data_IF_890880139938
#
_entry.id   IF_890880139938
#
_cell.length_a   1.000
_cell.length_b   1.000
_cell.length_c   1.000
_cell.angle_alpha   90.00
_cell.angle_beta   90.00
_cell.angle_gamma   90.00
#
_symmetry.space_group_name_H-M   'P 1'
#
loop_
_entity.id
_entity.type
_entity.pdbx_description
1 polymer ?
#
# COMPACT_ATOMS: atom_id res chain seq x y z
N UNK A 1 14.14 -0.72 -0.19
CA UNK A 1 13.94 -0.31 -1.32
C UNK A 1 13.87 -1.60 -2.49
N UNK A 2 15.41 -2.07 -2.67
CA UNK A 2 15.85 -3.19 -2.98
C UNK A 2 15.15 -4.41 -4.34
N UNK A 3 13.89 -4.52 -2.66
CA UNK A 3 13.13 -5.68 -4.10
C UNK A 3 12.15 -5.11 -4.42
N UNK A 4 11.58 -3.86 -4.40
CA UNK A 4 10.42 -2.95 -5.78
C UNK A 4 11.65 -2.44 -6.66
N UNK A 5 12.88 -2.40 -6.52
CA UNK A 5 13.60 -1.77 -8.00
C UNK A 5 14.43 -3.37 -8.75
N UNK A 6 14.43 -4.23 -8.00
CA UNK A 6 14.82 -5.23 -8.67
C UNK A 6 14.38 -6.10 -9.35
N UNK A 7 14.66 -6.40 -10.59
CA UNK A 7 13.89 -6.92 -11.71
C UNK A 7 13.51 -8.51 -11.98
N UNK A 8 14.54 -9.17 -11.03
CA UNK A 8 14.21 -10.46 -10.81
C UNK A 8 13.18 -10.41 -10.07
N UNK A 9 12.62 -9.55 -8.87
CA UNK A 9 11.82 -9.53 -7.95
C UNK A 9 10.49 -9.06 -8.52
N UNK A 10 9.65 -10.01 -8.87
CA UNK A 10 8.01 -9.47 -8.85
C UNK A 10 6.99 -10.10 -7.69
N UNK A 11 6.86 -10.58 -7.12
CA UNK A 11 6.21 -11.27 -5.46
C UNK A 11 7.19 -10.64 -4.34
N UNK A 12 6.48 -9.74 -3.91
CA UNK A 12 7.21 -9.70 -2.34
C UNK A 12 5.83 -9.76 -1.49
N UNK A 13 6.42 -10.41 -0.40
CA UNK A 13 5.44 -10.63 0.73
C UNK A 13 5.99 -9.79 1.85
N UNK A 14 5.09 -9.27 2.91
CA UNK A 14 5.12 -8.81 4.33
C UNK A 14 4.55 -9.40 4.98
N UNK A 15 5.04 -10.28 5.98
CA UNK A 15 4.27 -10.45 7.25
C UNK A 15 4.11 -9.61 8.49
N UNK A 16 3.07 -9.44 9.17
CA UNK A 16 2.44 -8.72 10.10
C UNK A 16 1.42 -9.38 11.02
N UNK A 17 2.08 -8.40 12.25
CA UNK A 17 1.15 -9.11 13.56
C UNK A 17 -0.50 -8.22 13.90
N UNK A 18 -0.96 -9.06 13.97
CA UNK A 18 -2.41 -8.03 13.95
C UNK A 18 -2.31 -6.73 15.00
N UNK A 19 -3.02 -5.68 14.81
CA UNK A 19 -3.39 -4.17 15.51
C UNK A 19 -1.44 -3.34 14.61
N UNK A 20 -1.35 -3.37 14.30
CA UNK A 20 -0.11 -3.16 14.22
C UNK A 20 -0.16 -1.57 12.97
N UNK A 21 -1.47 -1.73 12.80
CA UNK A 21 -1.98 -0.52 11.27
C UNK A 21 -1.04 -0.81 10.09
N UNK A 22 -1.34 -2.08 9.76
CA UNK A 22 -0.58 -2.81 8.52
C UNK A 22 -1.54 -1.77 7.20
N UNK A 23 -2.57 -1.34 6.98
CA UNK A 23 -3.12 -0.85 6.35
C UNK A 23 -2.52 0.59 6.28
N UNK A 24 -1.99 0.92 7.20
CA UNK A 24 -1.42 2.71 7.41
C UNK A 24 -0.11 2.35 6.54
N UNK A 25 0.56 1.13 6.71
CA UNK A 25 1.67 1.08 6.45
C UNK A 25 1.73 0.69 4.74
N UNK A 26 0.82 0.41 4.01
CA UNK A 26 0.76 0.28 2.77
C UNK A 26 0.07 1.18 2.33
N UNK A 27 -0.81 2.13 3.29
CA UNK A 27 -1.42 3.28 2.39
C UNK A 27 0.12 4.31 2.09
N UNK A 28 0.80 4.20 3.04
CA UNK A 28 2.05 4.86 3.36
C UNK A 28 3.35 4.85 1.84
N UNK A 29 3.55 3.01 1.79
CA UNK A 29 3.92 2.59 0.83
C UNK A 29 3.95 2.86 -0.77
N UNK A 30 2.03 2.83 -0.59
CA UNK A 30 1.57 3.43 -2.25
C UNK A 30 1.92 4.89 -2.10
N UNK A 31 1.74 5.44 -1.64
CA UNK A 31 1.95 7.38 -1.60
C UNK A 31 3.74 7.47 -1.73
N UNK A 32 4.41 6.67 -1.39
CA UNK A 32 5.82 7.37 -1.22
C UNK A 32 6.16 6.62 -2.65
N UNK A 33 5.89 4.89 -2.95
CA UNK A 33 6.39 5.07 -4.43
C UNK A 33 5.66 5.64 -5.63
N UNK A 34 4.37 6.01 -5.46
CA UNK A 34 3.22 6.42 -6.96
C UNK A 34 4.32 7.74 -7.50
N UNK A 35 4.05 8.05 -8.47
CA UNK A 35 4.88 9.13 -9.69
C UNK A 35 6.37 8.69 -9.54
N UNK A 36 7.07 7.85 -8.29
CA UNK A 36 8.13 8.14 -8.80
C UNK A 36 8.99 6.78 -8.57
N UNK A 37 8.60 5.42 -8.51
CA UNK A 37 9.03 4.20 -8.62
C UNK A 37 8.10 3.71 -9.68
N UNK A 38 7.00 3.64 -9.21
CA UNK A 38 5.92 3.30 -10.18
C UNK A 38 4.77 4.66 -10.98
N UNK A 39 4.05 4.01 -12.40
CA UNK A 39 3.14 5.34 -12.66
C UNK A 39 1.78 4.94 -11.76
N UNK A 40 1.64 3.81 -11.67
CA UNK A 40 0.27 3.39 -10.84
C UNK A 40 0.46 2.34 -9.50
N UNK A 41 -0.08 2.78 -8.59
CA UNK A 41 -0.27 1.75 -7.28
C UNK A 41 -1.78 1.46 -7.16
N UNK A 42 -1.87 0.11 -6.92
CA UNK A 42 -3.44 -0.08 -6.91
C UNK A 42 -3.57 -0.86 -5.73
N UNK A 43 -4.37 -0.80 -4.82
CA UNK A 43 -4.09 -1.85 -3.34
C UNK A 43 -6.09 -2.15 -3.35
N UNK A 44 -5.66 -3.17 -3.48
CA UNK A 44 -7.12 -4.01 -3.11
C UNK A 44 -6.94 -5.08 -1.70
N UNK A 45 -7.58 -4.96 -0.79
CA UNK A 45 -7.80 -5.27 0.14
C UNK A 45 -8.80 -6.60 -0.06
N UNK A 46 -7.97 -7.85 0.89
CA UNK A 46 -8.74 -8.93 0.50
C UNK A 46 -9.14 -9.62 1.89
N UNK A 47 -10.75 -9.85 1.42
CA UNK A 47 -11.56 -10.79 2.32
C UNK A 47 -11.24 -12.18 2.85
N UNK A 48 -11.40 -12.81 3.67
CA UNK A 48 -11.26 -14.20 4.39
C UNK A 48 -12.01 -15.20 3.16
N UNK A 49 -12.99 -14.35 3.06
CA UNK A 49 -13.86 -15.30 1.55
C UNK A 49 -13.52 -14.74 0.31
N UNK A 50 -12.26 -15.13 -0.53
CA UNK A 50 -11.53 -14.60 -1.62
C UNK A 50 -12.50 -14.67 -2.60
N UNK A 51 -13.05 -13.78 -3.24
CA UNK A 51 -13.97 -13.29 -4.24
C UNK A 51 -13.05 -12.41 -4.85
N UNK A 52 -12.66 -13.17 -6.84
CA UNK A 52 -12.02 -13.07 -7.77
C UNK A 52 -12.76 -11.56 -8.31
N UNK A 53 -14.03 -11.69 -8.20
CA UNK A 53 -14.97 -10.60 -8.65
C UNK A 53 -14.90 -9.17 -7.92
N UNK A 54 -14.23 -9.78 -6.85
CA UNK A 54 -14.63 -8.45 -6.13
C UNK A 54 -13.13 -7.40 -6.36
N UNK A 55 -12.18 -8.68 -6.27
CA UNK A 55 -10.78 -8.25 -6.29
C UNK A 55 -10.36 -7.19 -7.64
N UNK A 56 -11.09 -7.88 -8.74
CA UNK A 56 -11.12 -7.19 -10.01
C UNK A 56 -11.88 -6.07 -10.13
N UNK A 57 -12.58 -6.26 -9.61
CA UNK A 57 -13.49 -4.76 -9.74
C UNK A 57 -13.25 -3.65 -8.61
N UNK A 58 -12.27 -3.85 -8.00
CA UNK A 58 -11.49 -2.68 -7.04
C UNK A 58 -10.42 -2.36 -7.90
N UNK A 59 -9.63 -3.40 -8.32
CA UNK A 59 -8.43 -2.73 -9.28
C UNK A 59 -8.83 -2.24 -10.00
N UNK A 60 -10.25 -2.51 -10.94
CA UNK A 60 -10.61 -2.06 -12.25
C UNK A 60 -11.05 -0.20 -11.74
N UNK A 61 -11.52 -0.06 -11.17
CA UNK A 61 -12.09 1.47 -10.31
C UNK A 61 -10.83 1.99 -10.44
N UNK A 62 -9.81 1.33 -9.58
CA UNK A 62 -8.12 2.76 -9.13
C UNK A 62 -7.60 2.43 -10.44
N UNK A 63 -7.72 1.48 -11.64
CA UNK A 63 -7.01 2.27 -12.70
C UNK A 63 -8.21 2.76 -13.97
N UNK A 64 -9.43 3.26 -13.59
CA UNK A 64 -10.25 4.15 -14.36
C UNK A 64 -10.89 3.02 -15.36
N UNK A 65 -11.02 1.84 -15.24
CA UNK A 65 -11.23 0.93 -15.80
C UNK A 65 -12.84 0.66 -15.62
N UNK A 66 -13.59 0.18 -16.32
CA UNK A 66 -15.00 0.11 -16.44
C UNK A 66 -15.31 -1.70 -17.07
N UNK A 67 -15.74 -2.43 -16.46
CA UNK A 67 -16.30 -3.57 -16.93
C UNK A 67 -17.90 -3.51 -17.52
N UNK A 68 -18.09 -4.19 -18.18
CA UNK A 68 -19.32 -4.55 -19.10
C UNK A 68 -19.72 -5.89 -18.81
N UNK A 69 -18.76 -6.76 -18.74
CA UNK A 69 -19.16 -8.13 -18.54
C UNK A 69 -19.51 -8.78 -17.16
N UNK A 70 -20.28 -9.99 -16.78
CA UNK A 70 -20.32 -10.41 -15.54
C UNK A 70 -18.95 -11.31 -15.59
N UNK A 71 -18.44 -11.47 -16.75
CA UNK A 71 -17.91 -13.11 -16.40
C UNK A 71 -16.52 -12.66 -16.10
N UNK A 72 -15.62 -13.07 -15.09
CA UNK A 72 -14.29 -13.18 -14.38
C UNK A 72 -13.54 -13.28 -15.05
N UNK A 73 -13.91 -14.30 -15.96
CA UNK A 73 -12.14 -14.37 -16.84
C UNK A 73 -12.18 -13.87 -18.07
N UNK A 74 -13.46 -12.92 -18.68
CA UNK A 74 -13.31 -11.87 -19.39
C UNK A 74 -12.51 -10.48 -18.97
N UNK A 75 -12.93 -10.29 -17.48
CA UNK A 75 -12.59 -9.27 -16.78
C UNK A 75 -11.42 -9.36 -16.32
N UNK A 76 -10.43 -10.47 -16.29
CA UNK A 76 -9.19 -10.51 -15.79
C UNK A 76 -8.46 -10.59 -17.28
N UNK A 77 -8.78 -10.79 -18.47
CA UNK A 77 -8.16 -10.25 -19.82
C UNK A 77 -8.00 -8.59 -19.95
N UNK A 78 -9.26 -8.29 -19.67
CA UNK A 78 -9.19 -6.65 -19.69
C UNK A 78 -8.14 -6.01 -18.59
N UNK A 79 -8.60 -6.42 -17.22
CA UNK A 79 -7.69 -6.31 -16.20
C UNK A 79 -6.07 -6.01 -16.96
N UNK A 80 -5.71 -7.31 -16.83
CA UNK A 80 -4.50 -7.42 -17.79
C UNK A 80 -3.66 -6.68 -19.07
N UNK A 81 -4.61 -6.46 -19.82
CA UNK A 81 -4.43 -5.53 -21.07
C UNK A 81 -4.72 -4.12 -20.22
N UNK A 82 -4.96 -3.74 -19.75
CA UNK A 82 -5.06 -2.34 -19.04
C UNK A 82 -3.79 -1.82 -17.87
N UNK A 83 -3.46 -3.29 -16.96
CA UNK A 83 -2.47 -2.94 -16.13
C UNK A 83 -0.87 -2.88 -17.03
N UNK A 84 -0.83 -3.60 -18.42
CA UNK A 84 0.39 -3.80 -19.21
C UNK A 84 0.14 -2.46 -19.93
N UNK A 85 -0.53 -1.68 -19.72
CA UNK A 85 -0.60 0.05 -20.29
C UNK A 85 0.12 1.02 -19.79
N UNK A 86 0.88 0.65 -18.22
CA UNK A 86 1.81 1.39 -17.26
C UNK A 86 2.65 0.31 -17.46
N UNK A 87 3.92 1.58 -17.57
CA UNK A 87 5.54 1.00 -17.74
C UNK A 87 5.39 0.25 -16.35
N UNK A 88 5.64 0.71 -15.29
CA UNK A 88 5.87 0.49 -14.15
C UNK A 88 4.79 0.29 -13.19
N UNK A 89 3.90 -0.82 -12.73
CA UNK A 89 2.67 -0.94 -11.91
C UNK A 89 2.96 -1.41 -10.59
N UNK A 90 2.80 -1.04 -9.23
CA UNK A 90 3.05 -1.64 -8.32
C UNK A 90 1.00 -1.81 -8.22
N UNK A 91 1.05 -3.41 -7.89
CA UNK A 91 -0.33 -4.19 -7.24
C UNK A 91 -0.33 -4.58 -6.15
N UNK A 92 -1.20 -4.08 -5.20
CA UNK A 92 -1.16 -4.62 -3.65
C UNK A 92 -2.17 -5.39 -3.25
N UNK A 93 -1.98 -6.31 -2.82
CA UNK A 93 -3.25 -7.28 -2.29
C UNK A 93 -3.18 -7.29 -0.74
N UNK A 94 -3.76 -6.55 0.19
CA UNK A 94 -3.54 -6.59 1.61
C UNK A 94 -4.52 -7.43 2.35
N UNK A 95 -3.92 -8.06 3.30
CA UNK A 95 -4.49 -8.78 4.35
C UNK A 95 -5.14 -10.36 3.34
N UNK A 96 -4.17 -10.81 2.84
CA UNK A 96 -4.59 -11.95 2.17
C UNK A 96 -4.84 -13.41 3.37
N UNK A 97 -5.69 -14.20 3.29
CA UNK A 97 -5.71 -15.55 4.12
C UNK A 97 -5.21 -16.66 3.63
N UNK A 98 -5.77 -16.43 2.32
CA UNK A 98 -5.34 -18.12 1.62
C UNK A 98 -4.87 -17.63 0.02
N UNK A 99 -4.56 -18.81 -0.66
CA UNK A 99 -3.78 -18.04 -1.81
C UNK A 99 -4.54 -17.64 -3.14
N UNK A 100 -4.48 -16.81 -3.89
CA UNK A 100 -5.21 -15.95 -4.54
C UNK A 100 -4.57 -16.13 -5.83
N UNK A 101 -5.38 -16.68 -6.83
CA UNK A 101 -4.88 -17.02 -8.11
C UNK A 101 -4.80 -15.64 -8.64
N UNK A 102 -3.66 -15.28 -9.28
CA UNK A 102 -2.78 -13.65 -9.92
C UNK A 102 -3.30 -13.82 -10.99
N UNK A 103 -3.76 -15.08 -12.27
CA UNK A 103 -3.83 -14.74 -13.07
C UNK A 103 -5.66 -15.18 -13.33
N UNK A 104 -6.26 -15.88 -12.65
CA UNK A 104 -7.60 -15.12 -12.22
C UNK A 104 -8.04 -13.80 -12.02
N UNK A 105 -7.27 -13.10 -11.39
CA UNK A 105 -7.26 -11.43 -11.24
C UNK A 105 -6.57 -10.90 -12.37
N UNK A 106 -6.30 -11.51 -12.93
CA UNK A 106 -6.14 -10.90 -14.36
C UNK A 106 -3.96 -10.28 -14.24
N UNK A 107 -3.71 -10.74 -13.11
CA UNK A 107 -2.46 -9.55 -12.84
C UNK A 107 -1.23 -10.59 -13.51
N UNK A 108 -0.73 -9.66 -14.45
CA UNK A 108 0.45 -9.93 -15.25
C UNK A 108 1.85 -9.93 -14.60
N UNK A 109 2.75 -10.64 -14.40
CA UNK A 109 3.72 -10.54 -13.96
C UNK A 109 5.06 -10.98 -14.45
N UNK A 110 6.82 -11.35 -14.04
CA UNK A 110 7.43 -11.77 -14.81
C UNK A 110 7.70 -11.11 -16.23
N UNK A 111 7.89 -12.32 -16.92
CA UNK A 111 8.34 -11.97 -18.79
C UNK A 111 7.06 -11.57 -19.32
N UNK A 112 5.56 -11.60 -19.08
CA UNK A 112 4.45 -11.02 -19.14
C UNK A 112 4.73 -9.61 -19.12
N UNK A 113 4.70 -8.95 -18.00
CA UNK A 113 5.05 -7.47 -17.66
C UNK A 113 6.15 -7.16 -16.88
N UNK A 114 7.37 -7.13 -16.78
CA UNK A 114 8.43 -6.92 -15.98
C UNK A 114 8.64 -5.87 -14.82
N UNK A 115 7.29 -4.53 -15.33
CA UNK A 115 7.26 -3.33 -14.78
C UNK A 115 6.50 -3.93 -13.81
N UNK A 116 5.50 -4.65 -13.83
CA UNK A 116 4.23 -5.01 -12.70
C UNK A 116 5.25 -5.90 -11.52
N UNK A 117 4.54 -5.06 -10.56
CA UNK A 117 5.16 -5.78 -9.53
C UNK A 117 3.23 -5.97 -8.45
N UNK A 118 3.77 -7.24 -7.42
CA UNK A 118 3.12 -7.36 -6.52
C UNK A 118 3.65 -7.65 -4.66
N UNK A 119 2.46 -6.94 -4.29
CA UNK A 119 2.94 -6.41 -3.05
C UNK A 119 2.11 -7.63 -1.80
N UNK A 120 2.17 -7.90 -1.27
CA UNK A 120 1.06 -9.08 -0.58
C UNK A 120 1.29 -8.64 0.84
N UNK A 121 0.17 -8.55 1.71
CA UNK A 121 0.79 -8.28 3.17
C UNK A 121 -0.22 -10.00 3.53
N UNK A 122 0.27 -10.38 4.78
CA UNK A 122 -0.62 -11.28 5.59
C UNK A 122 0.04 -11.41 6.65
N UNK A 123 -0.92 -11.71 7.64
CA UNK A 123 -0.69 -12.51 8.93
C UNK A 123 0.21 -13.60 9.29
N UNK A 124 -0.36 -14.78 8.13
CA UNK A 124 0.42 -15.96 7.91
C UNK A 124 1.21 -16.50 6.96
N UNK A 125 2.85 -16.51 7.47
CA UNK A 125 3.82 -16.54 6.69
C UNK A 125 3.67 -17.23 5.70
N UNK A 126 3.04 -18.87 6.35
CA UNK A 126 2.75 -19.62 5.19
C UNK A 126 2.17 -19.31 4.05
N UNK A 127 1.18 -18.42 3.64
CA UNK A 127 0.22 -17.97 2.81
C UNK A 127 1.31 -17.03 1.82
N UNK A 128 2.37 -16.35 2.34
CA UNK A 128 3.10 -15.49 1.72
C UNK A 128 4.12 -16.34 1.10
N UNK A 129 4.78 -17.26 1.75
CA UNK A 129 5.45 -18.36 1.10
C UNK A 129 5.63 -19.56 0.08
N UNK A 130 4.23 -20.38 0.54
CA UNK A 130 4.03 -21.00 0.36
C UNK A 130 2.80 -20.91 -0.88
N UNK A 131 1.71 -20.43 -0.16
CA UNK A 131 0.79 -19.71 -0.96
C UNK A 131 0.79 -18.99 -2.35
N UNK A 132 2.03 -18.34 -2.11
CA UNK A 132 1.85 -17.16 -3.02
C UNK A 132 3.53 -17.20 -3.70
N UNK A 133 3.86 -17.89 -3.52
CA UNK A 133 6.07 -17.86 -3.67
C UNK A 133 6.65 -16.55 -3.99
N UNK A 134 6.52 -15.65 -2.50
CA UNK A 134 6.98 -14.67 -2.42
C UNK A 134 8.45 -14.83 -2.24
N UNK A 135 8.57 -14.38 -3.25
CA UNK A 135 10.33 -14.39 -3.78
C UNK A 135 11.15 -13.43 -2.33
N UNK A 136 10.61 -12.66 -2.24
CA UNK A 136 11.05 -11.85 -0.46
C UNK A 136 10.28 -11.70 -0.10
N UNK A 137 10.40 -11.67 1.16
CA UNK A 137 9.04 -11.55 2.72
C UNK A 137 10.14 -10.82 3.54
N UNK A 138 9.31 -9.82 4.16
CA UNK A 138 9.81 -9.25 5.47
C UNK A 138 8.97 -9.22 6.64
N UNK A 139 9.07 -9.11 7.81
CA UNK A 139 8.50 -8.65 9.03
C UNK A 139 8.30 -7.57 9.32
N UNK A 140 6.57 -7.33 9.79
CA UNK A 140 7.01 -6.02 9.59
C UNK A 140 6.60 -5.59 11.48
N UNK A 141 7.88 -5.44 12.47
CA UNK A 141 7.83 -4.85 13.66
C UNK A 141 8.93 -3.62 13.17
N UNK A 142 10.17 -3.49 12.47
CA UNK A 142 10.78 -3.00 12.39
C UNK A 142 11.76 -2.78 11.05
N UNK A 143 11.74 -3.74 9.82
CA UNK A 143 12.26 -4.39 9.27
C UNK A 143 12.14 -3.35 7.73
N UNK A 144 10.76 -3.51 7.72
CA UNK A 144 9.69 -2.99 6.61
C UNK A 144 9.80 -1.33 6.69
N UNK A 145 9.98 -0.43 7.90
CA UNK A 145 10.27 0.57 8.02
C UNK A 145 11.49 0.94 7.43
N UNK A 146 12.74 0.69 8.14
CA UNK A 146 14.19 0.35 7.42
C UNK A 146 14.06 0.90 5.94
N UNK A 147 13.13 -0.48 5.56
CA UNK A 147 13.20 -0.69 4.03
C UNK A 147 12.39 0.70 3.24
N UNK A 148 11.72 1.57 4.12
CA UNK A 148 11.23 2.74 3.03
C UNK A 148 11.62 4.26 3.96
N UNK A 149 12.70 4.04 4.87
CA UNK A 149 13.63 5.13 5.19
C UNK A 149 14.83 5.62 4.31
N UNK A 150 15.06 4.52 3.63
CA UNK A 150 15.96 5.07 2.47
C UNK A 150 15.69 5.55 1.44
N UNK A 151 14.26 5.10 1.07
CA UNK A 151 13.56 5.29 -0.14
C UNK A 151 13.81 7.02 -0.26
N UNK A 152 13.42 8.01 0.82
CA UNK A 152 13.28 9.31 -0.12
C UNK A 152 14.70 10.35 0.91
N UNK A 153 15.82 10.99 0.21
CA UNK A 153 16.63 11.33 0.70
C UNK A 153 16.12 12.87 1.88
N UNK A 154 17.20 12.53 2.70
CA UNK A 154 17.18 13.01 4.40
C UNK A 154 15.54 13.49 4.95
N UNK A 155 14.92 12.86 5.71
CA UNK A 155 14.39 13.50 7.10
C UNK A 155 14.92 13.31 8.22
N UNK A 156 15.21 13.94 9.32
CA UNK A 156 15.70 13.51 10.38
C UNK A 156 15.24 12.01 11.37
N UNK A 157 16.54 11.75 12.01
CA UNK A 157 16.01 10.82 13.19
C UNK A 157 14.57 11.33 14.74
N UNK A 158 13.67 10.38 14.19
CA UNK A 158 12.83 11.09 15.14
C UNK A 158 12.85 9.47 16.04
N UNK A 159 13.90 9.75 16.63
CA UNK A 159 14.36 8.84 17.83
C UNK A 159 13.10 8.48 19.29
N UNK A 160 11.61 7.55 18.82
CA UNK A 160 11.27 7.47 19.52
C UNK A 160 11.89 6.49 20.71
N UNK A 161 12.27 6.59 21.73
CA UNK A 161 12.57 6.04 23.36
C UNK A 161 11.87 5.48 23.24
N UNK A 162 11.87 4.04 23.95
CA UNK A 162 10.29 3.18 24.30
C UNK A 162 10.32 3.67 25.97
N UNK A 163 8.78 4.27 26.24
CA UNK A 163 8.83 4.23 27.63
C UNK A 163 7.21 3.68 27.73
N UNK A 164 7.32 2.33 28.93
CA UNK A 164 6.23 1.74 29.06
C UNK A 164 5.69 2.23 30.23
N UNK A 165 4.53 1.90 30.54
CA UNK A 165 3.01 2.09 31.52
C UNK A 165 2.17 3.28 31.22
N UNK A 166 0.96 2.66 30.97
CA UNK A 166 -0.67 3.26 31.08
C UNK A 166 -0.57 4.81 31.35
N UNK A 167 -1.60 5.49 31.08
CA UNK A 167 -2.88 6.49 31.24
C UNK A 167 -2.95 7.61 30.81
N UNK A 168 -4.30 8.13 30.45
CA UNK A 168 -4.52 9.62 30.23
C UNK A 168 -4.17 10.34 28.71
N UNK A 169 -4.91 10.43 28.31
CA UNK A 169 -4.70 11.68 26.67
C UNK A 169 -4.50 13.07 27.78
N UNK A 170 -3.67 13.53 27.11
CA UNK A 170 -3.88 14.94 26.71
C UNK A 170 -3.63 15.31 25.38
N UNK A 171 -4.75 16.45 24.67
CA UNK A 171 -4.18 16.29 23.23
C UNK A 171 -2.76 17.57 23.43
N UNK A 172 -2.07 17.63 22.90
CA UNK A 172 -1.20 18.53 23.10
C UNK A 172 -1.27 19.69 21.41
N UNK A 173 -1.35 20.58 22.62
CA UNK A 173 -1.03 22.47 21.80
C UNK A 173 0.29 22.22 21.44
N UNK A 174 0.82 22.48 20.27
CA UNK A 174 2.18 22.95 20.22
C UNK A 174 2.16 24.29 19.90
N UNK A 175 3.04 24.59 21.15
CA UNK A 175 3.34 26.15 21.06
C UNK A 175 5.09 26.32 20.56
N UNK A 176 5.39 26.83 19.70
CA UNK A 176 6.83 26.79 19.16
C UNK A 176 7.26 28.52 18.93
N UNK A 177 8.38 28.47 20.68
CA UNK A 177 8.62 29.90 20.33
C UNK A 177 9.77 29.63 19.40
N UNK A 178 10.12 31.41 18.47
CA UNK A 178 10.31 31.41 17.89
C UNK A 178 11.67 31.80 17.81
N UNK A 179 12.83 31.47 17.45
CA UNK A 179 13.57 32.02 16.72
C UNK A 179 14.23 31.89 15.22
N UNK A 180 13.60 33.30 14.22
CA UNK A 180 14.48 33.78 13.33
C UNK A 180 14.31 32.93 12.28
N UNK A 181 13.26 33.37 11.24
CA UNK A 181 13.09 32.53 10.05
C UNK A 181 12.43 32.15 8.87
N UNK A 182 11.13 33.24 8.77
CA UNK A 182 9.94 32.90 8.49
C UNK A 182 9.66 32.25 7.19
N UNK A 183 8.86 30.78 7.79
CA UNK A 183 8.11 30.37 6.49
C UNK A 183 6.73 29.89 6.89
N UNK A 184 5.92 30.26 5.70
CA UNK A 184 4.22 29.75 6.06
C UNK A 184 3.79 28.64 6.46
N UNK A 185 3.39 28.98 7.95
CA UNK A 185 3.04 27.16 8.34
C UNK A 185 1.29 26.79 7.77
N UNK A 186 2.01 25.86 7.11
CA UNK A 186 0.47 24.80 6.46
C UNK A 186 -0.06 23.70 7.75
N UNK A 187 -1.34 24.32 8.00
CA UNK A 187 -2.20 23.78 8.95
C UNK A 187 -2.58 22.84 8.17
N UNK A 188 -2.88 21.41 8.01
CA UNK A 188 -3.55 20.58 7.74
C UNK A 188 -4.65 20.56 8.40
N UNK A 189 -5.50 20.71 7.60
CA UNK A 189 -7.17 20.11 8.20
C UNK A 189 -7.94 18.89 7.86
N UNK A 190 -7.94 18.09 8.98
CA UNK A 190 -8.69 16.94 8.73
C UNK A 190 -10.20 17.12 8.75
N UNK A 191 -10.90 16.84 7.81
CA UNK A 191 -12.10 16.92 7.48
C UNK A 191 -12.98 15.52 6.86
N UNK A 192 -14.10 15.51 7.92
CA UNK A 192 -15.04 14.38 7.73
C UNK A 192 -15.88 13.85 6.36
N UNK A 193 -15.70 13.33 5.13
CA UNK A 193 -16.73 13.02 4.02
C UNK A 193 -17.82 12.91 4.72
N UNK A 194 -18.84 13.57 4.32
CA UNK A 194 -20.36 13.68 4.47
C UNK A 194 -21.08 12.03 4.23
N UNK A 195 -21.58 11.26 5.14
CA UNK A 195 -22.24 10.19 4.94
C UNK A 195 -21.05 8.96 5.16
N UNK A 196 -19.83 9.15 5.20
CA UNK A 196 -19.12 7.61 5.93
C UNK A 196 -18.01 7.71 6.84
N UNK A 197 -18.19 7.06 8.04
CA UNK A 197 -17.74 7.02 9.75
C UNK A 197 -16.42 7.23 9.28
N UNK A 198 -15.46 6.42 8.12
CA UNK A 198 -14.46 6.07 8.04
C UNK A 198 -13.41 6.81 7.18
N UNK A 199 -13.92 7.59 6.26
CA UNK A 199 -13.10 8.06 5.38
C UNK A 199 -12.91 9.77 5.61
N UNK A 200 -11.36 10.23 5.74
CA UNK A 200 -11.27 11.28 6.44
C UNK A 200 -10.52 12.02 5.13
N UNK A 201 -10.38 13.26 4.69
CA UNK A 201 -9.91 14.15 3.30
C UNK A 201 -9.13 14.66 3.82
N UNK A 202 -7.47 15.07 3.58
CA UNK A 202 -6.79 15.78 3.72
C UNK A 202 -7.28 16.91 2.61
N UNK A 203 -7.77 18.29 3.10
CA UNK A 203 -8.29 19.47 2.40
C UNK A 203 -6.75 20.46 2.73
N UNK A 204 -5.88 21.21 2.00
CA UNK A 204 -4.98 21.60 1.66
C UNK A 204 -5.55 23.39 1.94
N UNK A 205 -5.53 24.22 2.75
CA UNK A 205 -6.00 25.04 2.94
C UNK A 205 -4.79 26.08 2.64
N UNK A 206 -5.12 27.10 1.48
CA UNK A 206 -4.26 28.07 1.16
C UNK A 206 -4.84 29.16 1.85
N UNK A 207 -3.55 29.83 2.53
CA UNK A 207 -3.87 31.35 2.66
C UNK A 207 -3.80 32.36 1.52
#
# INVERSE_FOLDING_TARGET
MEALIEDSVSVIGVHTMGGIGKTTLVKEIARKVKGKLFDSVVIATVTQAIDIGKIQNIIAVLLGLKFEEQSTHVKALRLRERLKKDERILVVLDDIWAKVDIEEVGIALGDEHKGCKLLLTSRELNVLTNGMDAQKHFFHEKEAWDLFKKAGGCVESFGLKPTTTKSLVPSPKLHCDEDGGGTAALTKRYERVEGSADALVVVAAED
#
